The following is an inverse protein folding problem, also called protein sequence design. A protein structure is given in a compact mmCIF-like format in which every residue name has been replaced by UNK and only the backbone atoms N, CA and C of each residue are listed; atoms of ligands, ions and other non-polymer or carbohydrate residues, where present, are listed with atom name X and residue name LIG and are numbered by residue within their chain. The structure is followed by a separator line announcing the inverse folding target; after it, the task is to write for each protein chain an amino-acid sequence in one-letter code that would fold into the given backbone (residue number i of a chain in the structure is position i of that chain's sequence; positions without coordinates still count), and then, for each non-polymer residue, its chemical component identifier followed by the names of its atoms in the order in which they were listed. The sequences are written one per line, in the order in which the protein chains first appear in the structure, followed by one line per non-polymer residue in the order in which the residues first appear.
data_IF_855583653083
#
_entry.id   IF_855583653083
#
_cell.length_a   1.000
_cell.length_b   1.000
_cell.length_c   1.000
_cell.angle_alpha   90.00
_cell.angle_beta   90.00
_cell.angle_gamma   90.00
#
_symmetry.space_group_name_H-M   'P 1'
#
loop_
_entity.id
_entity.type
_entity.pdbx_description
1 polymer ?
#
# COMPACT_ATOMS: atom_id res chain seq x y z
N UNK A 1 -5.72 61.10 3.01
CA UNK A 1 -6.83 60.08 2.32
C UNK A 1 -6.37 59.94 1.25
N UNK A 2 -5.73 59.96 -0.14
CA UNK A 2 -5.29 59.05 -0.73
C UNK A 2 -4.07 57.94 -0.71
N UNK A 3 -3.52 57.82 0.44
CA UNK A 3 -2.81 56.65 0.58
C UNK A 3 -3.90 55.50 1.01
N UNK A 4 -5.22 55.57 1.86
CA UNK A 4 -6.47 55.09 1.82
C UNK A 4 -6.98 54.40 1.15
N UNK A 5 -6.92 54.73 0.12
CA UNK A 5 -7.81 54.85 -1.28
C UNK A 5 -6.91 53.77 -2.33
N UNK A 6 -5.44 53.60 -2.36
CA UNK A 6 -4.67 53.32 -3.23
C UNK A 6 -4.92 51.44 -2.25
N UNK A 7 -4.08 51.32 -0.96
CA UNK A 7 -4.41 50.46 -0.09
C UNK A 7 -5.89 49.69 -0.81
N UNK A 8 -7.18 50.24 -0.44
CA UNK A 8 -8.23 49.63 -0.43
C UNK A 8 -8.02 49.08 -2.11
N UNK A 9 -7.71 49.80 -3.45
CA UNK A 9 -7.78 49.04 -4.76
C UNK A 9 -6.52 48.08 -4.48
N UNK A 10 -5.91 47.97 -4.04
CA UNK A 10 -4.38 47.01 -3.97
C UNK A 10 -5.36 46.14 -3.53
N UNK A 11 -6.16 45.89 -1.90
CA UNK A 11 -6.81 45.15 -1.35
C UNK A 11 -8.09 44.24 -2.44
N UNK A 12 -8.55 44.79 -3.00
CA UNK A 12 -9.74 44.58 -3.88
C UNK A 12 -8.95 43.68 -5.04
N UNK A 13 -7.98 43.86 -5.23
CA UNK A 13 -7.54 43.06 -6.78
C UNK A 13 -6.64 41.77 -6.19
N UNK A 14 -6.00 41.71 -4.94
CA UNK A 14 -5.41 40.69 -3.94
C UNK A 14 -5.89 39.63 -3.82
N UNK A 15 -7.60 40.50 -3.26
CA UNK A 15 -8.67 39.52 -2.15
C UNK A 15 -8.79 38.56 -3.99
N UNK A 16 -9.46 38.98 -4.76
CA UNK A 16 -10.07 37.76 -5.91
C UNK A 16 -9.01 36.69 -6.50
N UNK A 17 -7.76 37.35 -6.60
CA UNK A 17 -6.59 37.15 -6.87
C UNK A 17 -5.92 35.83 -6.14
N UNK A 18 -5.69 36.03 -4.69
CA UNK A 18 -5.84 35.02 -4.08
C UNK A 18 -6.71 33.91 -4.00
N UNK A 19 -8.03 34.46 -3.96
CA UNK A 19 -8.74 33.10 -3.73
C UNK A 19 -8.80 32.47 -5.22
N UNK A 20 -9.10 33.07 -6.44
CA UNK A 20 -8.46 32.48 -7.83
C UNK A 20 -7.34 31.39 -6.94
N UNK A 21 -6.22 31.21 -7.39
CA UNK A 21 -5.19 31.26 -7.45
C UNK A 21 -5.08 29.88 -6.12
N UNK A 22 -5.31 30.26 -4.85
CA UNK A 22 -6.15 29.45 -4.02
C UNK A 22 -6.41 27.97 -4.49
N UNK A 23 -7.73 28.07 -5.29
CA UNK A 23 -8.79 27.35 -5.84
C UNK A 23 -7.68 26.52 -6.69
N UNK A 24 -7.02 27.10 -7.49
CA UNK A 24 -6.27 26.27 -8.62
C UNK A 24 -5.20 25.48 -8.23
N UNK A 25 -4.69 25.89 -7.26
CA UNK A 25 -3.73 25.27 -6.30
C UNK A 25 -4.29 23.72 -5.40
N UNK A 26 -5.18 24.03 -4.57
CA UNK A 26 -6.25 23.52 -4.19
C UNK A 26 -6.60 22.02 -5.71
N UNK A 27 -6.76 22.45 -6.65
CA UNK A 27 -7.46 21.60 -7.74
C UNK A 27 -6.21 20.66 -7.92
N UNK A 28 -5.50 21.19 -8.51
CA UNK A 28 -4.38 20.45 -8.98
C UNK A 28 -3.19 19.93 -7.98
N UNK A 29 -3.48 20.27 -6.53
CA UNK A 29 -3.08 19.35 -5.67
C UNK A 29 -3.75 17.71 -5.60
N UNK A 30 -5.21 18.61 -5.89
CA UNK A 30 -5.90 17.22 -5.65
C UNK A 30 -5.64 16.33 -6.48
N UNK A 31 -5.68 16.54 -7.29
CA UNK A 31 -5.61 16.17 -8.77
C UNK A 31 -4.01 15.07 -8.35
N UNK A 32 -3.38 15.60 -8.29
CA UNK A 32 -1.68 14.82 -8.28
C UNK A 32 -2.40 14.25 -7.04
N UNK A 33 -2.60 14.38 -6.10
CA UNK A 33 -2.68 13.21 -5.05
C UNK A 33 -3.90 12.08 -5.41
N UNK A 34 -4.88 12.24 -6.30
CA UNK A 34 -5.93 11.03 -6.77
C UNK A 34 -5.02 10.77 -7.70
N UNK A 35 -3.89 10.80 -8.85
CA UNK A 35 -3.58 10.26 -9.71
C UNK A 35 -2.40 9.21 -8.79
N UNK A 36 -2.09 9.91 -7.58
CA UNK A 36 -1.12 8.96 -6.88
C UNK A 36 -1.67 8.05 -6.28
N UNK A 37 -2.93 8.12 -5.64
CA UNK A 37 -3.62 7.19 -4.69
C UNK A 37 -3.80 5.92 -5.78
N UNK A 38 -3.96 6.65 -7.44
CA UNK A 38 -4.45 5.25 -8.17
C UNK A 38 -3.60 4.41 -8.33
N UNK A 39 -2.28 4.55 -8.41
CA UNK A 39 -0.88 3.62 -8.72
C UNK A 39 -0.53 3.21 -7.05
N UNK A 40 -0.51 4.29 -6.18
CA UNK A 40 0.12 3.37 -5.06
C UNK A 40 -1.03 3.96 -3.85
N UNK A 41 -1.93 2.94 -3.39
CA UNK A 41 -2.87 3.45 -2.91
C UNK A 41 -2.65 3.36 -1.38
N UNK A 42 -3.07 4.36 -0.59
CA UNK A 42 -2.90 5.01 0.59
C UNK A 42 -3.06 4.20 2.19
N UNK A 43 -2.98 2.87 1.63
CA UNK A 43 -3.27 2.29 2.41
C UNK A 43 -1.88 2.03 3.63
N UNK A 44 -1.99 1.20 4.75
CA UNK A 44 -1.13 0.91 5.80
C UNK A 44 -0.12 0.05 5.32
N UNK A 45 1.60 0.63 5.50
CA UNK A 45 2.39 -0.32 5.39
C UNK A 45 3.50 -0.09 6.44
N UNK A 46 3.66 -1.36 7.02
CA UNK A 46 4.71 -1.51 8.26
C UNK A 46 6.55 -2.51 8.10
N UNK A 47 7.08 -1.58 7.94
CA UNK A 47 8.35 -2.32 8.28
C UNK A 47 8.71 -2.62 9.90
N UNK A 48 8.44 -3.95 10.49
CA UNK A 48 8.79 -4.54 11.53
C UNK A 48 10.64 -4.76 11.91
N UNK A 49 11.75 -4.43 10.56
CA UNK A 49 12.86 -4.41 10.58
C UNK A 49 13.33 -3.13 10.94
N UNK A 50 12.46 -2.00 10.90
CA UNK A 50 13.18 -0.73 10.62
C UNK A 50 14.77 -0.67 9.65
N UNK A 51 14.49 -1.73 8.35
CA UNK A 51 15.53 -2.05 7.52
C UNK A 51 15.82 0.15 7.29
N UNK A 52 14.74 1.10 7.34
CA UNK A 52 15.54 2.16 6.33
C UNK A 52 16.63 2.82 7.59
N UNK A 53 16.18 2.06 8.58
CA UNK A 53 17.47 3.25 9.66
C UNK A 53 18.64 3.00 9.50
N UNK A 54 18.98 1.92 8.85
CA UNK A 54 20.46 1.34 8.30
C UNK A 54 20.58 1.75 7.13
N UNK A 55 19.72 1.61 5.53
CA UNK A 55 19.67 1.79 4.65
C UNK A 55 18.29 2.64 4.02
N UNK A 56 18.58 4.24 4.22
CA UNK A 56 17.13 5.05 3.63
C UNK A 56 16.37 5.26 2.65
N UNK A 57 16.82 4.63 1.74
CA UNK A 57 16.03 4.39 0.69
C UNK A 57 15.31 2.68 0.67
N UNK A 58 15.48 2.21 1.71
CA UNK A 58 14.96 0.79 1.91
C UNK A 58 13.59 1.28 2.01
N UNK A 59 12.54 1.56 1.84
CA UNK A 59 11.38 2.11 2.54
C UNK A 59 10.05 0.81 2.74
N UNK A 60 9.42 0.54 3.58
CA UNK A 60 7.99 -0.21 3.02
C UNK A 60 7.75 -0.20 2.13
N UNK A 61 7.04 1.29 1.64
CA UNK A 61 6.06 2.07 0.94
C UNK A 61 6.50 1.99 -0.55
N UNK A 62 7.83 1.34 -1.03
CA UNK A 62 8.46 1.19 -2.25
C UNK A 62 7.73 -0.05 -2.99
N UNK A 63 7.50 -0.84 -2.02
CA UNK A 63 6.90 -2.37 -2.33
C UNK A 63 5.17 -2.30 -2.91
N UNK A 64 5.04 -0.50 -2.90
CA UNK A 64 3.46 -0.30 -3.39
C UNK A 64 3.52 0.73 -4.36
N UNK A 65 4.56 1.27 -4.88
CA UNK A 65 4.70 1.85 -5.96
C UNK A 65 4.66 1.75 -7.45
N UNK A 66 4.92 0.57 -7.61
CA UNK A 66 5.36 -0.17 -8.85
C UNK A 66 6.53 0.32 -9.57
N UNK A 67 7.29 0.82 -9.22
CA UNK A 67 8.67 1.09 -9.47
C UNK A 67 10.00 0.39 -9.47
N UNK A 68 10.40 -0.13 -10.02
CA UNK A 68 11.28 -1.40 -10.49
C UNK A 68 13.14 -0.43 -10.19
N UNK A 69 12.74 0.70 -10.02
CA UNK A 69 13.89 1.56 -9.65
C UNK A 69 14.09 1.43 -7.80
N UNK A 70 13.51 1.31 -6.74
CA UNK A 70 12.98 1.15 -5.97
C UNK A 70 12.95 -0.29 -5.24
N UNK A 71 13.43 -0.87 -4.24
CA UNK A 71 13.23 -1.78 -3.23
C UNK A 71 12.88 -1.54 -1.91
N UNK A 72 12.88 -2.59 -1.34
CA UNK A 72 12.69 -2.91 0.33
C UNK A 72 13.54 -3.97 0.62
N UNK A 73 14.75 -3.82 1.40
CA UNK A 73 15.48 -4.85 1.63
C UNK A 73 15.46 -4.98 2.88
N UNK A 74 15.67 -6.42 3.49
CA UNK A 74 15.89 -6.66 5.27
C UNK A 74 16.49 -6.61 5.57
N UNK A 75 17.52 -5.53 6.19
CA UNK A 75 18.91 -5.67 6.67
C UNK A 75 18.85 -5.50 8.26
N UNK A 76 17.76 -5.86 8.99
CA UNK A 76 17.99 -5.76 9.99
C UNK A 76 16.93 -7.13 10.50
N UNK A 77 16.94 -7.85 11.64
CA UNK A 77 16.31 -8.39 12.07
C UNK A 77 14.40 -7.82 12.53
N UNK A 78 13.49 -8.71 12.52
CA UNK A 78 12.26 -8.32 12.81
C UNK A 78 11.99 -7.73 14.28
N UNK A 79 11.49 -6.82 14.87
CA UNK A 79 10.97 -6.98 16.14
C UNK A 79 9.45 -7.20 16.34
N UNK A 80 9.06 -7.88 15.42
CA UNK A 80 7.82 -8.96 15.42
C UNK A 80 7.97 -10.09 14.87
N UNK A 81 6.92 -11.11 14.67
CA UNK A 81 7.21 -12.39 14.21
C UNK A 81 6.82 -11.91 12.80
N UNK A 82 6.77 -11.02 11.78
CA UNK A 82 6.81 -10.91 10.30
C UNK A 82 7.64 -9.36 10.43
N UNK A 83 8.09 -9.98 9.15
CA UNK A 83 9.32 -8.95 8.90
C UNK A 83 8.63 -7.07 8.48
N UNK A 84 7.17 -7.53 7.25
CA UNK A 84 6.53 -6.43 7.46
C UNK A 84 4.97 -6.88 7.18
N UNK A 85 4.19 -5.41 7.44
CA UNK A 85 2.79 -5.70 6.63
C UNK A 85 2.83 -4.87 5.27
N UNK A 86 1.65 -5.14 4.71
CA UNK A 86 1.18 -4.32 4.10
C UNK A 86 -0.24 -4.44 3.70
N UNK A 87 -0.72 -3.17 3.68
CA UNK A 87 -2.53 -3.58 2.84
C UNK A 87 -2.23 -2.96 1.39
N UNK A 88 -3.07 -3.50 0.78
CA UNK A 88 -3.08 -3.58 -0.75
C UNK A 88 -4.36 -3.08 -1.29
N UNK A 89 -5.64 -3.57 -1.90
CA UNK A 89 -6.70 -2.65 -1.86
C UNK A 89 -7.73 -3.59 -0.98
N UNK A 90 -8.75 -2.98 -1.53
CA UNK A 90 -10.10 -2.81 -0.97
C UNK A 90 -10.72 -4.25 -2.22
N UNK A 91 -11.40 -5.00 -1.71
CA UNK A 91 -12.28 -5.93 -2.18
C UNK A 91 -13.39 -4.94 -3.33
N UNK A 92 -13.48 -4.40 -2.64
CA UNK A 92 -14.60 -3.61 -3.30
C UNK A 92 -14.34 -2.19 -3.75
N UNK A 93 -15.05 -1.55 -4.57
CA UNK A 93 -14.50 0.01 -4.73
C UNK A 93 -16.26 1.07 -5.07
N UNK A 94 -16.04 2.29 -4.02
CA UNK A 94 -17.18 2.93 -4.34
C UNK A 94 -17.19 2.86 -6.01
N UNK A 95 -18.60 2.59 -6.79
CA UNK A 95 -19.20 3.77 -8.02
C UNK A 95 -20.85 3.75 -8.01
N UNK A 96 -20.56 5.29 -8.45
CA UNK A 96 -22.02 5.76 -8.17
C UNK A 96 -22.84 5.37 -7.07
N UNK A 97 -22.03 5.86 -6.44
CA UNK A 97 -22.63 5.63 -4.46
C UNK A 97 -22.56 4.19 -3.94
N UNK A 98 -22.75 3.38 -4.92
CA UNK A 98 -22.49 1.77 -4.60
C UNK A 98 -21.96 1.15 -4.35
N UNK A 99 -21.20 -0.06 -3.75
CA UNK A 99 -19.83 -0.78 -3.62
C UNK A 99 -20.09 -1.50 -4.94
N UNK A 100 -18.86 -1.92 -5.29
CA UNK A 100 -19.32 -2.78 -6.40
C UNK A 100 -17.99 -3.44 -6.19
N UNK A 101 -17.79 -5.10 -6.78
CA UNK A 101 -16.76 -5.90 -6.63
C UNK A 101 -15.48 -5.82 -7.08
N UNK A 102 -14.31 -5.79 -6.85
CA UNK A 102 -12.87 -5.21 -7.91
C UNK A 102 -12.36 -6.51 -8.40
N UNK A 103 -12.24 -7.11 -9.34
CA UNK A 103 -12.16 -8.28 -9.82
C UNK A 103 -10.53 -8.65 -9.90
N UNK A 104 -9.99 -8.32 -8.54
CA UNK A 104 -8.46 -8.83 -8.29
C UNK A 104 -8.66 -10.58 -8.30
N UNK A 105 -7.41 -10.92 -9.17
CA UNK A 105 -7.35 -11.93 -9.35
C UNK A 105 -6.11 -13.16 -9.24
N UNK A 106 -4.97 -11.72 -9.15
CA UNK A 106 -3.67 -12.43 -8.40
C UNK A 106 -2.85 -11.14 -7.40
N UNK A 107 -3.03 -12.43 -6.93
CA UNK A 107 -1.39 -11.33 -5.71
C UNK A 107 -0.64 -11.55 -6.63
N UNK A 108 0.92 -10.45 -6.96
CA UNK A 108 2.03 -10.80 -7.36
C UNK A 108 2.90 -10.32 -6.81
N UNK A 109 3.82 -11.14 -6.52
CA UNK A 109 4.95 -10.65 -5.30
C UNK A 109 6.46 -10.89 -6.29
N UNK A 110 7.15 -9.51 -6.38
CA UNK A 110 8.53 -9.89 -6.96
C UNK A 110 9.62 -9.27 -6.16
N UNK A 111 10.74 -10.00 -6.81
CA UNK A 111 11.89 -10.10 -5.59
C UNK A 111 12.93 -9.21 -6.66
N UNK A 112 14.00 -8.63 -5.62
CA UNK A 112 15.41 -8.22 -6.50
C UNK A 112 15.69 -9.66 -7.14
N UNK A 113 16.70 -9.44 -8.41
CA UNK A 113 17.08 -10.41 -9.16
C UNK A 113 18.33 -11.13 -7.94
N UNK A 114 18.91 -10.86 -6.99
CA UNK A 114 20.21 -11.10 -6.65
C UNK A 114 19.50 -11.96 -5.23
N UNK A 115 18.09 -11.89 -5.01
CA UNK A 115 17.03 -12.20 -3.82
C UNK A 115 17.51 -14.19 -4.03
N UNK A 116 17.80 -14.67 -3.30
CA UNK A 116 17.49 -16.41 -2.89
C UNK A 116 16.76 -16.80 -1.75
N UNK A 117 16.57 -16.06 -1.06
CA UNK A 117 16.18 -16.74 0.10
C UNK A 117 14.39 -16.87 -0.10
N UNK A 118 13.76 -17.66 0.72
CA UNK A 118 12.15 -18.19 1.19
C UNK A 118 11.73 -17.05 1.67
N UNK A 119 10.67 -16.21 0.87
CA UNK A 119 9.58 -15.63 1.92
C UNK A 119 8.16 -16.28 2.25
N UNK A 120 8.07 -16.15 3.64
CA UNK A 120 6.69 -16.47 3.95
C UNK A 120 6.14 -15.60 3.61
N UNK A 121 4.33 -15.32 2.92
CA UNK A 121 3.59 -14.64 3.20
C UNK A 121 2.24 -15.21 3.52
N UNK A 122 1.91 -14.38 4.18
CA UNK A 122 0.57 -14.53 5.19
C UNK A 122 -0.65 -13.61 4.28
N UNK A 123 -1.74 -13.86 3.85
CA UNK A 123 -2.98 -13.79 3.39
C UNK A 123 -4.23 -13.38 4.47
N UNK A 124 -4.32 -12.24 4.32
CA UNK A 124 -5.42 -11.67 5.55
C UNK A 124 -6.39 -10.62 4.55
N UNK A 125 -7.76 -11.38 5.39
CA UNK A 125 -8.62 -9.81 4.67
C UNK A 125 -8.80 -9.46 5.95
N UNK A 126 -8.45 -7.75 6.25
CA UNK A 126 -9.01 -7.11 7.23
C UNK A 126 -10.23 -6.27 6.97
N UNK A 127 -11.26 -6.55 7.92
CA UNK A 127 -12.29 -5.76 7.83
C UNK A 127 -12.14 -4.09 7.48
N UNK A 128 -12.86 -3.81 6.39
CA UNK A 128 -13.19 -2.09 6.36
C UNK A 128 -14.39 -1.65 7.28
N UNK A 129 -14.22 -0.77 8.08
CA UNK A 129 -15.07 -0.24 8.80
C UNK A 129 -14.81 1.37 8.43
N UNK A 130 -16.22 2.16 9.11
CA UNK A 130 -16.21 3.33 8.78
C UNK A 130 -15.82 3.95 9.97
N UNK A 131 -14.66 3.82 10.52
CA UNK A 131 -13.62 4.55 11.83
C UNK A 131 -14.54 6.04 12.00
N UNK A 132 -15.24 6.98 11.23
CA UNK A 132 -16.20 7.81 12.11
C UNK A 132 -17.60 7.54 13.02
N UNK A 133 -17.97 6.11 12.65
CA UNK A 133 -19.17 5.63 12.96
C UNK A 133 -18.82 4.65 14.01
N UNK A 134 -17.70 4.16 13.79
CA UNK A 134 -17.25 2.32 14.23
C UNK A 134 -15.78 2.67 15.81
N UNK A 135 -16.21 2.50 16.92
CA UNK A 135 -15.04 2.67 17.81
C UNK A 135 -14.55 1.55 18.36
N UNK A 136 -14.01 0.93 17.20
CA UNK A 136 -13.61 -0.58 17.55
C UNK A 136 -12.56 -1.03 16.40
N UNK A 137 -11.39 -1.61 16.46
CA UNK A 137 -10.56 -1.74 15.74
C UNK A 137 -11.36 -2.91 14.31
N UNK A 138 -10.34 -2.98 13.33
CA UNK A 138 -11.17 -3.89 12.03
C UNK A 138 -10.39 -5.12 12.43
N UNK A 139 -11.62 -6.58 12.36
CA UNK A 139 -11.22 -7.40 12.33
C UNK A 139 -10.14 -8.35 11.22
N UNK A 140 -9.20 -8.69 11.61
CA UNK A 140 -8.20 -9.98 10.37
C UNK A 140 -8.88 -11.31 10.53
N UNK A 141 -9.01 -11.71 9.04
CA UNK A 141 -9.38 -13.07 8.98
C UNK A 141 -8.36 -13.92 8.29
N UNK A 142 -7.70 -14.47 8.76
CA UNK A 142 -6.43 -15.02 7.72
C UNK A 142 -6.76 -16.13 7.20
N UNK A 143 -6.75 -16.15 5.76
CA UNK A 143 -6.93 -17.05 4.76
C UNK A 143 -6.00 -18.27 4.19
N UNK A 144 -4.77 -17.71 4.51
CA UNK A 144 -3.78 -18.54 3.89
C UNK A 144 -2.58 -18.28 4.56
N UNK A 145 -1.49 -19.56 4.12
CA UNK A 145 -0.32 -19.39 3.69
C UNK A 145 0.54 -19.86 2.80
N UNK A 146 1.57 -19.32 2.05
CA UNK A 146 2.43 -19.37 1.40
C UNK A 146 3.97 -19.26 1.24
N UNK A 147 4.68 -20.12 0.34
CA UNK A 147 6.46 -20.30 0.67
C UNK A 147 6.95 -19.97 -0.67
N UNK A 148 7.00 -18.65 -0.90
CA UNK A 148 7.75 -17.78 -2.53
C UNK A 148 9.28 -18.14 -1.96
N UNK A 149 9.97 -19.38 -3.27
CA UNK A 149 11.18 -19.62 -3.11
C UNK A 149 12.08 -19.04 -4.49
N UNK A 150 12.48 -17.85 -3.67
CA UNK A 150 12.99 -16.72 -4.86
C UNK A 150 14.12 -17.34 -5.59
N UNK A 151 14.96 -18.39 -5.04
CA UNK A 151 15.86 -19.56 -6.11
C UNK A 151 15.09 -19.95 -7.22
N UNK A 152 13.41 -19.98 -7.07
CA UNK A 152 13.24 -20.84 -8.29
C UNK A 152 12.99 -20.03 -9.49
N UNK A 153 12.01 -18.68 -9.05
CA UNK A 153 11.64 -18.08 -9.40
C UNK A 153 11.94 -16.61 -9.12
N UNK A 154 11.39 -15.60 -9.62
CA UNK A 154 11.54 -13.96 -9.22
C UNK A 154 10.50 -13.34 -9.25
N UNK A 155 9.20 -13.58 -9.96
CA UNK A 155 8.35 -13.45 -9.52
C UNK A 155 7.41 -14.52 -9.27
N UNK A 156 6.31 -14.56 -8.61
CA UNK A 156 5.16 -15.38 -8.44
C UNK A 156 3.85 -14.64 -8.18
N UNK A 157 3.05 -15.31 -9.10
CA UNK A 157 1.11 -14.98 -9.02
C UNK A 157 0.60 -16.02 -8.53
N UNK A 158 0.22 -15.63 -7.57
CA UNK A 158 -0.59 -16.47 -6.35
C UNK A 158 -2.11 -15.91 -6.88
N UNK A 159 -3.03 -17.01 -6.89
CA UNK A 159 -4.33 -16.93 -7.39
C UNK A 159 -5.31 -16.48 -6.25
N UNK A 160 -5.86 -15.21 -5.77
CA UNK A 160 -6.44 -15.04 -5.08
C UNK A 160 -8.14 -15.29 -4.59
N UNK A 161 -8.98 -16.08 -6.08
CA UNK A 161 -9.71 -16.81 -6.05
C UNK A 161 -10.21 -17.84 -4.91
N UNK A 162 -8.81 -18.88 -4.50
CA UNK A 162 -8.55 -20.03 -4.29
C UNK A 162 -9.00 -19.52 -2.33
N UNK A 163 -9.03 -18.37 -1.67
CA UNK A 163 -8.55 -17.57 -0.80
C UNK A 163 -10.11 -17.07 -0.34
N UNK A 164 -10.98 -16.36 -1.21
CA UNK A 164 -11.72 -15.59 -0.67
C UNK A 164 -12.70 -15.26 -2.49
N UNK A 165 -13.78 -15.55 -1.98
CA UNK A 165 -14.76 -14.74 -3.10
C UNK A 165 -15.75 -13.47 -2.31
N UNK A 166 -15.17 -12.54 -3.36
CA UNK A 166 -16.12 -11.07 -2.89
C UNK A 166 -18.23 -11.61 -2.47
N UNK A 167 -18.53 -10.94 -1.62
CA UNK A 167 -19.86 -10.84 -1.72
C UNK A 167 -20.56 -9.85 -2.11
N UNK A 168 -21.22 -9.45 -2.65
CA UNK A 168 -22.37 -8.64 -3.18
C UNK A 168 -22.17 -7.69 -1.68
N UNK A 169 -22.32 -6.43 -1.54
CA UNK A 169 -22.52 -5.52 -0.68
C UNK A 169 -23.83 -4.16 -0.88
N UNK A 170 -24.65 -4.04 -0.33
CA UNK A 170 -25.68 -2.93 -0.55
C UNK A 170 -25.36 -1.99 0.23
N UNK A 171 -24.30 -2.05 1.09
CA UNK A 171 -24.13 -0.54 2.20
C UNK A 171 -22.85 -0.85 2.73
N UNK A 172 -22.25 0.64 2.29
CA UNK A 172 -20.57 0.55 2.31
C UNK A 172 -20.73 0.68 4.18
N UNK A 173 -19.66 0.19 5.31
CA UNK A 173 -18.73 -0.85 4.47
C UNK A 173 -18.85 -2.13 4.68
N UNK A 174 -19.87 -2.73 4.46
CA UNK A 174 -20.65 -4.26 5.22
C UNK A 174 -19.84 -5.09 4.22
N UNK A 175 -19.81 -6.47 4.79
CA UNK A 175 -18.73 -7.05 3.88
C UNK A 175 -17.77 -7.06 2.56
N UNK A 176 -17.00 -5.79 3.25
CA UNK A 176 -16.07 -5.39 2.67
C UNK A 176 -14.82 -5.22 3.15
N UNK A 177 -13.88 -5.88 2.36
CA UNK A 177 -12.00 -6.26 3.19
C UNK A 177 -11.12 -5.45 2.24
N UNK A 178 -10.05 -5.56 3.12
CA UNK A 178 -8.38 -4.89 2.34
C UNK A 178 -8.12 -6.02 2.59
N UNK A 179 -7.75 -6.70 1.26
CA UNK A 179 -6.57 -7.43 0.92
C UNK A 179 -5.07 -6.98 1.43
N UNK A 180 -4.66 -7.98 3.13
CA UNK A 180 -3.37 -7.33 4.14
C UNK A 180 -2.62 -8.51 3.52
N UNK A 181 -1.42 -8.45 3.52
CA UNK A 181 -0.50 -9.31 3.83
C UNK A 181 0.57 -9.32 4.44
N UNK A 182 1.23 -10.04 5.31
CA UNK A 182 2.19 -10.36 6.16
C UNK A 182 3.75 -11.39 5.52
N UNK A 183 4.53 -10.52 5.29
CA UNK A 183 5.89 -11.31 4.91
C UNK A 183 6.53 -11.61 6.41
N UNK A 184 7.38 -12.45 5.66
CA UNK A 184 8.60 -12.95 6.97
C UNK A 184 9.54 -13.78 6.28
N UNK A 185 11.05 -13.37 5.94
CA UNK A 185 11.76 -14.19 5.37
C UNK A 185 12.05 -15.17 6.46
N UNK A 186 12.65 -16.05 5.58
CA UNK A 186 12.59 -17.70 6.40
C UNK A 186 14.38 -17.91 6.13
N UNK A 187 14.79 -17.39 7.68
CA UNK A 187 16.10 -17.71 7.49
C UNK A 187 16.39 -19.02 7.76
N UNK A 188 17.37 -19.42 7.07
CA UNK A 188 18.30 -20.89 6.74
C UNK A 188 19.20 -21.11 8.16
N UNK A 189 19.14 -21.67 8.91
CA UNK A 189 20.19 -21.36 10.09
C UNK A 189 21.49 -22.17 9.74
N UNK A 190 21.46 -23.04 9.32
CA UNK A 190 22.57 -23.45 8.54
C UNK A 190 23.90 -23.17 7.70
N UNK A 191 22.87 -21.70 6.54
CA UNK A 191 23.73 -21.01 6.35
C UNK A 191 24.29 -19.06 6.57
N UNK A 192 24.68 -19.55 7.39
CA UNK A 192 25.48 -18.17 8.27
C UNK A 192 26.83 -17.57 8.06
N UNK A 193 26.83 -17.62 6.16
CA UNK A 193 27.71 -17.52 5.48
C UNK A 193 27.85 -17.25 4.49
N UNK A 194 26.70 -17.27 3.50
CA UNK A 194 26.50 -17.20 2.23
C UNK A 194 25.50 -15.59 1.83
N UNK A 195 25.74 -14.57 1.65
CA UNK A 195 24.98 -13.59 1.96
C UNK A 195 23.94 -13.20 0.88
N UNK A 196 23.04 -13.87 0.55
CA UNK A 196 21.48 -13.50 0.12
C UNK A 196 21.08 -12.29 0.48
N UNK A 197 20.85 -11.14 -0.32
CA UNK A 197 19.93 -10.24 -0.21
C UNK A 197 18.27 -10.64 -0.01
N UNK A 198 17.79 -9.94 1.37
CA UNK A 198 16.49 -10.19 1.47
C UNK A 198 15.12 -9.04 1.01
N UNK A 199 15.64 -9.24 -0.46
CA UNK A 199 15.11 -7.69 -1.21
C UNK A 199 13.61 -8.13 -1.94
N UNK A 200 12.81 -7.19 -1.85
CA UNK A 200 11.57 -7.31 -2.89
C UNK A 200 11.42 -6.03 -3.48
N UNK A 201 11.20 -5.97 -4.49
CA UNK A 201 10.91 -5.09 -5.64
C UNK A 201 9.55 -4.40 -5.52
N UNK A 202 8.22 -5.20 -5.90
CA UNK A 202 7.01 -5.00 -5.59
C UNK A 202 6.44 -5.77 -5.40
N UNK A 203 5.02 -5.68 -4.74
CA UNK A 203 4.01 -6.08 -4.35
C UNK A 203 2.42 -5.63 -4.49
N UNK A 204 1.72 -6.64 -5.49
CA UNK A 204 0.24 -5.65 -5.65
C UNK A 204 -0.78 -7.11 -6.34
N UNK A 205 -1.82 -6.09 -6.38
CA UNK A 205 -3.05 -6.90 -7.10
C UNK A 205 -3.06 -6.99 -8.76
N UNK A 206 -3.55 -8.06 -9.69
CA UNK A 206 -3.38 -7.88 -10.81
C UNK A 206 -5.40 -8.31 -10.85
N UNK A 207 -5.58 -7.67 -12.02
CA UNK A 207 -6.69 -8.32 -12.46
C UNK A 207 -6.57 -9.19 -13.48
N UNK A 208 -5.21 -9.51 -14.54
CA UNK A 208 -5.02 -9.96 -15.25
C UNK A 208 -3.61 -11.25 -14.68
#
# INVERSE_FOLDING_TARGET
MAHKKGILIILTLIFPLSIITGNIFLFNSTNNKIATFTVKPPFLAFDFTNSYLTKSDSRITNLLDRNAATTWTKVRNSIRKEDFQLELRQTHHLSQGKPRITNWKYLEVRSCPETNGNLKIGLVLRESIDMDKELRMPKDEIKGERILKFSESKQFKIPLEIYYKPLESAEFPQKMFIWTIFGTWIEDKNKHSKGGKFCLEDVWLSEE
#
